data_IF_842889940922
#
_entry.id   IF_842889940922
#
_cell.length_a   1.000
_cell.length_b   1.000
_cell.length_c   1.000
_cell.angle_alpha   90.00
_cell.angle_beta   90.00
_cell.angle_gamma   90.00
#
_symmetry.space_group_name_H-M   'P 1'
#
loop_
_entity.id
_entity.type
_entity.pdbx_description
1 polymer ?
#
# COMPACT_ATOMS: atom_id res chain seq x y z
N UNK A 1 -0.04 9.42 2.09
CA UNK A 1 -0.80 8.43 1.93
C UNK A 1 -1.81 7.62 1.57
N UNK A 2 -3.28 8.01 2.31
CA UNK A 2 -4.91 7.37 1.83
C UNK A 2 -5.23 8.38 0.67
N UNK A 3 -4.61 9.35 0.52
CA UNK A 3 -5.74 10.38 -1.00
C UNK A 3 -3.97 10.02 -2.26
N UNK A 4 -3.36 9.35 -1.73
CA UNK A 4 -2.44 8.77 -3.05
C UNK A 4 -3.00 7.45 -3.44
N UNK A 5 -3.19 6.39 -2.62
CA UNK A 5 -4.05 5.34 -2.56
C UNK A 5 -5.72 5.44 -3.36
N UNK A 6 -6.04 6.58 -3.10
CA UNK A 6 -7.34 6.46 -3.50
C UNK A 6 -7.31 7.16 -4.78
N UNK A 7 -6.32 8.41 -5.65
CA UNK A 7 -6.07 8.54 -6.96
C UNK A 7 -5.30 7.23 -7.51
N UNK A 8 -4.79 6.53 -6.87
CA UNK A 8 -4.16 5.59 -8.03
C UNK A 8 -5.21 4.15 -8.25
N UNK A 9 -6.22 4.60 -7.20
CA UNK A 9 -7.27 3.30 -7.43
C UNK A 9 -8.47 3.40 -7.91
N UNK A 10 -8.53 4.53 -8.60
CA UNK A 10 -9.40 5.40 -9.53
C UNK A 10 -9.22 4.62 -10.95
N UNK A 11 -7.95 4.04 -11.14
CA UNK A 11 -7.78 4.24 -12.34
C UNK A 11 -7.60 2.60 -12.19
N UNK A 12 -7.74 1.65 -11.33
CA UNK A 12 -7.61 0.07 -11.34
C UNK A 12 -9.27 -0.46 -11.64
N UNK A 13 -8.84 -1.44 -12.46
CA UNK A 13 -10.10 -1.99 -12.72
C UNK A 13 -10.90 -2.59 -11.88
N UNK A 14 -12.71 -2.02 -11.34
CA UNK A 14 -13.06 -2.36 -10.57
C UNK A 14 -13.09 -3.98 -9.87
N UNK A 15 -12.35 -5.34 -10.90
CA UNK A 15 -12.72 -6.42 -10.10
C UNK A 15 -11.28 -6.75 -9.65
N UNK A 16 -10.49 -6.15 -10.05
CA UNK A 16 -9.11 -6.50 -9.76
C UNK A 16 -8.73 -5.37 -8.42
N UNK A 17 -9.36 -4.30 -8.36
CA UNK A 17 -8.40 -3.23 -7.51
C UNK A 17 -7.37 -2.73 -6.68
N UNK A 18 -5.87 -3.85 -7.53
CA UNK A 18 -4.55 -4.08 -7.25
C UNK A 18 -3.99 -2.76 -7.27
N UNK A 19 -3.56 -2.31 -6.54
CA UNK A 19 -2.05 -1.79 -6.02
C UNK A 19 -0.94 -1.92 -6.02
N UNK A 20 -0.32 -1.84 -6.60
CA UNK A 20 1.51 -2.11 -6.81
C UNK A 20 2.58 -1.16 -6.02
N UNK A 21 3.15 -1.48 -5.17
CA UNK A 21 3.79 -1.09 -4.15
C UNK A 21 4.80 -0.94 -3.97
N UNK A 22 5.79 -0.11 -5.30
CA UNK A 22 7.21 -0.35 -5.11
C UNK A 22 7.75 0.87 -3.98
N UNK A 23 8.89 0.23 -3.12
CA UNK A 23 9.99 0.23 -1.88
C UNK A 23 10.99 0.49 -2.46
N UNK A 24 11.36 1.73 -1.86
CA UNK A 24 12.73 2.47 -2.26
C UNK A 24 13.48 2.95 -1.09
N UNK A 25 14.72 3.14 -0.58
CA UNK A 25 15.20 4.38 0.35
C UNK A 25 14.50 5.31 0.14
N UNK A 26 13.65 5.81 0.81
CA UNK A 26 13.55 7.14 1.12
C UNK A 26 11.65 7.69 0.30
N UNK A 27 11.56 6.35 -0.52
CA UNK A 27 10.43 6.82 -1.55
C UNK A 27 9.37 5.43 -1.42
N UNK A 28 8.06 5.27 -2.10
CA UNK A 28 7.41 4.78 -2.02
C UNK A 28 6.49 4.88 -3.18
N UNK A 29 6.56 4.24 -4.48
CA UNK A 29 5.74 4.56 -5.65
C UNK A 29 4.83 3.38 -5.77
N UNK A 30 3.40 4.06 -5.54
CA UNK A 30 1.90 3.28 -5.48
C UNK A 30 1.75 3.18 -7.59
N UNK A 31 1.02 2.19 -7.94
CA UNK A 31 0.50 2.13 -9.33
C UNK A 31 -0.17 1.10 -9.31
N UNK A 32 -1.37 1.20 -10.03
CA UNK A 32 -2.37 0.42 -10.54
C UNK A 32 -2.58 0.48 -12.29
N UNK A 33 -2.80 -0.29 -12.54
CA UNK A 33 -2.89 -0.23 -14.03
C UNK A 33 -4.69 -1.46 -14.03
N UNK A 34 -5.71 -0.82 -15.46
CA UNK A 34 -6.69 -1.11 -15.73
C UNK A 34 -6.66 -2.12 -17.12
N UNK A 35 -7.27 -3.25 -17.42
CA UNK A 35 -7.84 -3.53 -18.56
C UNK A 35 -7.72 -3.04 -19.36
N UNK A 36 -7.55 -1.58 -19.55
CA UNK A 36 -7.56 -0.85 -20.94
C UNK A 36 -6.58 -0.14 -20.89
N UNK A 37 -5.36 -0.25 -20.65
CA UNK A 37 -4.25 -0.20 -20.56
C UNK A 37 -4.15 1.26 -19.75
N UNK A 38 -4.83 1.79 -19.11
CA UNK A 38 -4.81 2.81 -18.28
C UNK A 38 -3.92 2.77 -17.33
N UNK A 39 -2.72 3.72 -16.44
CA UNK A 39 -1.98 2.94 -15.60
C UNK A 39 -1.90 4.59 -14.64
N UNK A 40 -2.29 4.53 -13.26
CA UNK A 40 -1.74 5.59 -12.91
C UNK A 40 -0.37 5.18 -12.17
N UNK A 41 0.63 6.46 -11.50
CA UNK A 41 1.88 6.24 -10.82
C UNK A 41 1.56 6.99 -9.70
N UNK A 42 1.78 7.47 -8.54
CA UNK A 42 1.87 7.73 -7.37
C UNK A 42 3.03 7.75 -7.04
N UNK A 43 4.53 9.22 -6.56
CA UNK A 43 5.14 8.89 -5.34
C UNK A 43 4.85 9.35 -3.93
N UNK A 44 5.51 8.97 -3.09
CA UNK A 44 5.16 9.25 -2.13
C UNK A 44 6.64 9.25 -0.70
N UNK A 45 7.34 10.17 -0.09
CA UNK A 45 8.03 10.34 0.85
C UNK A 45 7.80 9.17 2.12
N UNK A 46 8.36 8.28 2.20
CA UNK A 46 8.48 7.40 3.31
C UNK A 46 9.96 7.36 3.98
N UNK A 47 9.63 6.73 5.23
CA UNK A 47 11.10 6.66 6.03
C UNK A 47 11.05 5.01 6.06
N UNK A 48 11.55 4.65 4.95
CA UNK A 48 12.29 3.17 4.24
C UNK A 48 13.78 3.42 4.33
N UNK A 49 14.48 2.40 5.11
CA UNK A 49 15.66 1.94 4.62
C UNK A 49 16.18 0.70 4.25
N UNK A 50 15.05 -0.06 3.82
CA UNK A 50 15.36 -1.74 3.14
C UNK A 50 15.92 -1.76 1.85
N UNK A 51 15.90 -2.73 1.90
CA UNK A 51 16.41 -2.94 0.07
C UNK A 51 15.03 -2.85 -0.54
N UNK A 52 15.25 -2.93 -1.78
CA UNK A 52 13.80 -2.37 -3.08
C UNK A 52 13.22 -3.49 -2.90
N UNK A 53 12.20 -3.73 -2.89
CA UNK A 53 11.10 -4.12 -3.05
C UNK A 53 9.83 -4.13 -3.29
N UNK A 54 8.80 -4.92 -4.22
CA UNK A 54 7.06 -4.87 -4.35
C UNK A 54 6.39 -5.33 -3.83
N UNK A 55 5.40 -4.96 -3.67
CA UNK A 55 4.49 -5.77 -3.27
C UNK A 55 3.04 -5.47 -3.70
N UNK A 56 2.24 -5.98 -4.18
CA UNK A 56 0.86 -5.96 -4.03
C UNK A 56 -0.24 -6.22 -3.38
N UNK A 57 -0.81 -4.80 -2.86
CA UNK A 57 -1.97 -4.97 -2.44
C UNK A 57 -3.87 -4.58 -2.83
N UNK A 58 -4.77 -5.20 -2.08
CA UNK A 58 -5.91 -4.55 -2.62
C UNK A 58 -6.06 -3.34 -1.85
N UNK A 59 -6.65 -1.98 -3.03
CA UNK A 59 -6.65 -0.60 -2.49
C UNK A 59 -7.91 -0.67 -1.62
N UNK A 60 -8.76 -1.12 -1.56
CA UNK A 60 -9.98 -1.26 -0.94
C UNK A 60 -9.48 -1.31 0.43
N UNK A 61 -8.91 -2.83 0.97
CA UNK A 61 -8.21 -2.55 2.02
C UNK A 61 -7.31 -1.88 2.40
N UNK A 62 -6.39 -1.27 2.11
CA UNK A 62 -5.32 0.09 2.24
C UNK A 62 -6.52 1.03 2.83
N UNK A 63 -7.02 1.81 2.18
CA UNK A 63 -8.36 2.33 2.29
C UNK A 63 -8.99 2.44 3.51
N UNK A 64 -9.16 1.07 3.13
CA UNK A 64 -10.38 0.59 5.10
C UNK A 64 -9.08 0.90 6.45
N UNK A 65 -8.01 0.34 6.19
CA UNK A 65 -7.12 0.30 7.50
C UNK A 65 -6.22 1.62 8.08
N UNK A 66 -6.30 2.84 6.51
CA UNK A 66 -5.59 3.82 6.63
C UNK A 66 -7.18 4.37 7.09
N UNK A 67 -8.26 4.41 7.12
CA UNK A 67 -9.15 5.49 7.67
C UNK A 67 -9.43 4.64 9.36
N UNK A 68 -9.01 3.42 9.87
CA UNK A 68 -8.89 3.78 10.91
C UNK A 68 -7.97 3.57 11.61
N UNK A 69 -7.05 4.02 10.96
CA UNK A 69 -5.21 4.73 11.72
C UNK A 69 -5.98 5.91 11.82
N UNK A 70 -6.53 6.60 12.90
CA UNK A 70 -6.65 7.70 13.71
C UNK A 70 -5.12 8.69 13.78
N UNK A 71 -4.29 8.13 13.31
CA UNK A 71 -2.93 8.61 13.49
C UNK A 71 -2.58 9.23 11.61
N UNK A 72 -1.83 10.44 12.04
CA UNK A 72 -1.10 11.06 10.57
C UNK A 72 -0.11 9.95 9.76
N UNK A 73 0.65 8.88 10.96
CA UNK A 73 1.85 8.27 10.51
C UNK A 73 1.51 6.68 9.92
N UNK A 74 1.18 5.77 9.36
CA UNK A 74 1.12 4.04 9.61
C UNK A 74 2.34 3.67 9.27
N UNK A 75 2.83 2.72 9.92
CA UNK A 75 3.92 1.77 9.90
C UNK A 75 3.35 0.59 9.20
N UNK A 76 4.33 -0.25 8.25
CA UNK A 76 4.25 -0.95 7.46
C UNK A 76 5.43 -2.04 7.68
N UNK A 77 4.95 -2.93 9.01
CA UNK A 77 6.05 -4.15 9.24
C UNK A 77 5.82 -5.10 7.67
N UNK A 78 6.75 -5.23 6.65
CA UNK A 78 7.14 -6.30 5.69
C UNK A 78 8.21 -7.30 5.51
N UNK A 79 8.16 -8.25 5.29
CA UNK A 79 8.71 -9.46 5.36
C UNK A 79 9.43 -9.63 4.22
N UNK A 80 8.39 -10.35 3.30
CA UNK A 80 8.85 -10.32 1.83
C UNK A 80 7.04 -10.40 0.67
N UNK A 81 7.49 -10.09 -0.39
CA UNK A 81 6.20 -10.32 -1.06
C UNK A 81 5.44 -11.21 -1.29
N UNK A 82 5.15 -12.13 -0.70
CA UNK A 82 4.16 -13.38 -0.71
C UNK A 82 4.11 -13.19 0.62
N UNK A 83 4.83 -13.31 1.88
CA UNK A 83 4.30 -13.07 2.91
C UNK A 83 3.40 -11.52 3.94
N UNK A 84 2.48 -11.78 4.90
CA UNK A 84 1.26 -11.22 5.20
C UNK A 84 2.08 -9.55 5.71
N UNK A 85 1.56 -8.86 5.50
CA UNK A 85 1.86 -7.60 5.72
C UNK A 85 1.31 -7.26 7.40
N UNK A 86 2.06 -6.49 8.25
CA UNK A 86 1.56 -5.96 9.49
C UNK A 86 1.47 -4.53 9.24
N UNK A 87 0.31 -3.87 9.66
CA UNK A 87 -0.06 -2.33 9.75
C UNK A 87 -0.59 -1.99 10.94
N UNK A 88 0.09 -1.06 11.82
CA UNK A 88 -0.22 -0.71 12.81
C UNK A 88 -0.63 1.18 12.83
N UNK A 89 -0.87 2.00 13.50
CA UNK A 89 0.04 3.26 14.01
C UNK A 89 1.62 3.09 14.82
N UNK A 90 2.16 3.93 14.57
CA UNK A 90 3.05 3.91 15.53
C UNK A 90 3.59 4.14 16.67
N UNK A 91 3.56 3.10 17.61
CA UNK A 91 3.53 2.92 19.62
C UNK A 91 1.87 2.34 19.84
N UNK A 92 1.41 2.08 18.93
CA UNK A 92 0.19 1.23 19.12
C UNK A 92 0.23 -0.42 18.71
N UNK A 93 0.87 -1.19 20.07
CA UNK A 93 0.72 -2.12 20.13
C UNK A 93 -1.05 -3.03 20.25
N UNK A 94 -1.70 -2.43 20.62
CA UNK A 94 -3.30 -3.07 20.79
C UNK A 94 -3.91 -3.29 19.47
N UNK A 95 -3.66 -2.31 18.20
CA UNK A 95 -4.08 -2.27 17.26
C UNK A 95 -3.59 -2.51 16.09
N UNK A 96 -3.26 -3.88 15.46
CA UNK A 96 -2.72 -4.75 14.57
C UNK A 96 -4.13 -4.98 12.88
N UNK A 97 -3.34 -4.68 12.36
CA UNK A 97 -4.03 -4.93 10.88
C UNK A 97 -2.94 -5.54 10.28
N UNK A 98 -3.63 -6.93 9.77
CA UNK A 98 -2.85 -8.09 8.87
C UNK A 98 -3.98 -8.16 7.39
N UNK A 99 -2.83 -7.53 6.65
CA UNK A 99 -3.08 -7.84 4.77
C UNK A 99 -2.46 -8.77 4.17
N UNK A 100 -2.88 -9.43 3.24
CA UNK A 100 -2.39 -10.90 2.84
C UNK A 100 -2.13 -9.72 1.04
N UNK A 101 -0.76 -10.39 0.68
CA UNK A 101 -0.53 -9.92 -0.36
C UNK A 101 -1.16 -10.06 -1.65
N UNK A 102 -1.47 -9.71 -3.08
CA UNK A 102 -2.14 -10.07 -4.20
C UNK A 102 -0.45 -10.03 -4.81
N UNK A 103 -0.53 -11.28 -5.52
CA UNK A 103 -0.12 -11.38 -7.27
C UNK A 103 -0.11 -10.13 -8.00
N UNK A 104 0.41 -8.76 -8.39
CA UNK A 104 0.21 -8.32 -9.04
C UNK A 104 1.43 -8.02 -10.50
#
# INVERSE_FOLDING_TARGET
FSAAVDRVSTISSEKSRSVKLRLQPGSLNLSASSTDASSAVEEIEVSYTGAEMEIGFNARYLMDIASQVGSDTIEFALADQGSPSLVRAPGDEATLFVLMPMRV
#
